data_IF_603229429618
#
_entry.id   IF_603229429618
#
_cell.length_a   1.000
_cell.length_b   1.000
_cell.length_c   1.000
_cell.angle_alpha   90.00
_cell.angle_beta   90.00
_cell.angle_gamma   90.00
#
_symmetry.space_group_name_H-M   'P 1'
#
loop_
_entity.id
_entity.type
_entity.pdbx_description
1 polymer ?
#
# COMPACT_ATOMS: atom_id res chain seq x y z
N UNK A 1 -13.47 -8.49 6.05
CA UNK A 1 -13.57 -7.20 4.94
C UNK A 1 -12.14 -6.45 4.86
N UNK A 2 -11.92 -5.79 3.45
CA UNK A 2 -11.28 -5.16 3.21
C UNK A 2 -10.72 -3.93 3.98
N UNK A 3 -8.98 -3.66 3.84
CA UNK A 3 -8.97 -2.42 4.94
C UNK A 3 -8.54 -1.40 4.01
N UNK A 4 -9.52 -0.08 4.29
CA UNK A 4 -9.23 1.06 3.44
C UNK A 4 -8.67 2.35 4.18
N UNK A 5 -7.32 2.62 4.99
CA UNK A 5 -6.54 3.12 5.86
C UNK A 5 -5.82 3.81 5.48
N UNK A 6 -5.47 5.24 6.65
CA UNK A 6 -4.52 5.74 6.09
C UNK A 6 -3.97 6.04 7.73
N UNK A 7 -2.89 5.98 8.03
CA UNK A 7 -1.39 6.01 9.08
C UNK A 7 -1.15 7.15 8.95
N UNK A 8 -1.29 7.97 9.83
CA UNK A 8 -0.92 9.29 10.11
C UNK A 8 -0.12 10.22 11.22
N UNK A 9 0.63 10.90 11.02
CA UNK A 9 0.97 11.43 12.19
C UNK A 9 2.97 11.98 11.84
N UNK A 10 3.80 11.57 12.89
CA UNK A 10 4.94 12.67 12.91
C UNK A 10 5.74 11.20 12.20
N UNK A 11 7.37 12.01 11.46
CA UNK A 11 8.31 11.10 11.11
C UNK A 11 8.41 10.74 11.66
N UNK A 12 9.09 9.53 11.29
CA UNK A 12 9.51 8.43 12.15
C UNK A 12 8.65 7.14 13.62
N UNK A 13 7.52 7.48 13.08
CA UNK A 13 6.82 7.03 13.99
C UNK A 13 5.94 5.36 13.65
N UNK A 14 7.45 5.09 12.34
CA UNK A 14 7.23 3.79 12.04
C UNK A 14 5.68 3.53 11.43
N UNK A 15 5.18 4.60 11.10
CA UNK A 15 3.81 3.83 10.18
C UNK A 15 4.04 2.93 9.00
N UNK A 16 5.45 3.07 8.02
CA UNK A 16 5.50 1.59 6.94
C UNK A 16 5.64 0.69 7.85
N UNK A 17 6.40 0.80 9.24
CA UNK A 17 7.20 -0.10 9.56
C UNK A 17 5.66 -1.09 9.90
N UNK A 18 4.82 -0.50 10.91
CA UNK A 18 3.56 -1.12 11.32
C UNK A 18 2.87 -1.81 9.81
N UNK A 19 2.99 -0.93 8.92
CA UNK A 19 2.08 -1.85 7.94
C UNK A 19 2.40 -3.09 7.41
N UNK A 20 4.34 -2.96 7.45
CA UNK A 20 4.56 -4.26 6.65
C UNK A 20 4.96 -5.29 7.61
N UNK A 21 4.93 -5.08 9.26
CA UNK A 21 5.02 -6.68 10.13
C UNK A 21 3.83 -6.40 10.75
N UNK A 22 2.69 -5.38 10.67
CA UNK A 22 1.81 -6.11 11.57
C UNK A 22 0.33 -5.96 10.62
N UNK A 23 0.22 -5.47 9.89
CA UNK A 23 -1.23 -5.08 8.93
C UNK A 23 -1.41 -6.08 7.92
N UNK A 24 -0.22 -5.89 7.26
CA UNK A 24 -0.03 -7.21 6.50
C UNK A 24 -0.02 -8.23 6.65
N UNK A 25 0.90 -9.06 7.01
CA UNK A 25 0.79 -10.33 7.71
C UNK A 25 -0.24 -10.81 8.74
N UNK A 26 -0.78 -10.18 9.79
CA UNK A 26 -1.46 -10.29 10.76
C UNK A 26 -3.24 -10.32 10.55
N UNK A 27 -3.65 -8.96 10.14
CA UNK A 27 -4.62 -8.88 9.50
C UNK A 27 -5.27 -8.97 8.26
N UNK A 28 -3.83 -9.08 6.71
CA UNK A 28 -4.69 -9.12 5.96
C UNK A 28 -4.28 -10.74 5.51
N UNK A 29 -3.50 -11.32 6.40
CA UNK A 29 -3.25 -12.62 5.80
C UNK A 29 -1.97 -12.78 4.58
N UNK A 30 -1.56 -11.94 4.18
CA UNK A 30 -0.96 -11.52 2.97
C UNK A 30 0.98 -11.78 3.48
N UNK A 31 0.95 -13.49 2.61
CA UNK A 31 2.41 -14.04 2.89
C UNK A 31 3.23 -13.84 1.73
N UNK A 32 2.54 -13.61 0.39
CA UNK A 32 2.90 -13.55 -1.19
C UNK A 32 3.15 -12.18 -1.24
N UNK A 33 4.74 -11.70 -1.54
CA UNK A 33 5.02 -10.35 -1.81
C UNK A 33 4.57 -10.25 -3.19
N UNK A 34 4.37 -11.17 -4.09
CA UNK A 34 3.45 -10.89 -5.20
C UNK A 34 1.48 -10.03 -5.17
N UNK A 35 1.35 -10.12 -4.00
CA UNK A 35 -0.13 -9.51 -3.76
C UNK A 35 0.03 -8.28 -2.77
N UNK A 36 1.59 -7.68 -2.91
CA UNK A 36 1.46 -6.94 -2.15
C UNK A 36 2.24 -5.43 -2.90
N UNK A 37 1.31 -4.62 -3.63
CA UNK A 37 1.71 -3.68 -4.60
C UNK A 37 2.06 -2.34 -4.03
N UNK A 38 3.41 -2.00 -3.76
CA UNK A 38 4.04 -0.70 -3.22
C UNK A 38 3.92 0.61 -4.34
N UNK A 39 4.09 1.58 -3.98
CA UNK A 39 4.50 2.77 -4.34
C UNK A 39 4.25 4.10 -3.80
N UNK A 40 5.02 5.18 -4.31
CA UNK A 40 5.04 6.30 -3.45
C UNK A 40 4.57 7.56 -3.84
N UNK A 41 3.91 8.34 -3.25
CA UNK A 41 3.31 9.66 -4.00
C UNK A 41 4.55 10.75 -3.96
N UNK A 42 4.73 11.65 -5.03
CA UNK A 42 5.39 12.65 -5.29
C UNK A 42 4.48 13.74 -6.10
N UNK A 43 5.62 14.96 -6.35
CA UNK A 43 4.63 15.71 -6.90
C UNK A 43 4.35 15.66 -8.45
N UNK A 44 5.05 15.33 -8.85
CA UNK A 44 4.55 14.68 -10.31
C UNK A 44 4.14 13.58 -10.67
N UNK A 45 3.39 12.50 -9.72
CA UNK A 45 2.86 11.39 -9.70
C UNK A 45 1.52 11.76 -10.18
N UNK A 46 1.00 10.84 -11.37
CA UNK A 46 0.07 11.40 -12.13
C UNK A 46 -1.09 10.06 -12.32
N UNK A 47 -1.98 10.11 -12.81
CA UNK A 47 -2.83 9.76 -12.78
C UNK A 47 -3.18 8.60 -14.21
N UNK A 48 -1.81 8.41 -14.94
CA UNK A 48 -1.15 7.85 -15.58
C UNK A 48 -0.24 6.85 -15.06
N UNK A 49 0.51 7.16 -13.69
CA UNK A 49 1.25 6.04 -13.35
C UNK A 49 0.10 5.42 -11.92
N UNK A 50 -0.77 6.23 -11.41
CA UNK A 50 -1.75 5.30 -10.98
C UNK A 50 -2.18 3.87 -11.93
N UNK A 51 -3.57 4.18 -12.90
CA UNK A 51 -3.73 3.72 -13.85
C UNK A 51 -2.81 3.02 -14.91
N UNK A 52 -2.23 3.63 -15.76
CA UNK A 52 -1.24 3.26 -16.64
C UNK A 52 -1.39 4.66 -17.55
N UNK A 53 -0.18 3.90 -18.63
CA UNK A 53 0.20 5.23 -19.53
C UNK A 53 0.61 4.81 -20.66
N UNK A 54 0.86 5.49 -21.85
CA UNK A 54 1.57 4.87 -22.80
C UNK A 54 2.82 5.79 -22.94
N UNK A 55 3.44 5.21 -23.39
CA UNK A 55 4.98 5.60 -23.29
C UNK A 55 5.91 5.12 -24.74
N UNK A 56 6.68 6.21 -24.80
CA UNK A 56 7.29 5.58 -26.33
C UNK A 56 8.50 4.95 -25.58
N UNK A 57 8.84 4.10 -26.71
CA UNK A 57 9.95 3.37 -26.57
C UNK A 57 10.99 3.61 -28.18
N UNK A 58 12.03 4.44 -27.67
CA UNK A 58 12.70 4.19 -28.95
C UNK A 58 13.48 3.11 -28.84
N UNK A 59 13.88 2.42 -30.14
CA UNK A 59 14.60 1.32 -30.17
C UNK A 59 16.26 1.39 -30.44
N UNK A 60 17.18 0.84 -31.17
CA UNK A 60 18.22 0.90 -31.35
C UNK A 60 18.23 1.89 -33.04
N UNK A 61 16.82 1.72 -33.19
CA UNK A 61 17.01 2.04 -34.88
C UNK A 61 16.03 3.09 -35.53
N UNK A 62 16.57 3.98 -34.48
CA UNK A 62 15.70 4.99 -33.53
C UNK A 62 14.50 5.28 -33.96
N UNK A 63 13.57 4.28 -34.32
CA UNK A 63 12.03 3.95 -34.87
C UNK A 63 11.17 4.01 -33.34
N UNK A 64 10.20 4.87 -32.96
CA UNK A 64 9.62 5.28 -31.89
C UNK A 64 8.08 4.22 -31.72
N UNK A 65 7.79 3.33 -30.97
CA UNK A 65 6.93 2.66 -30.64
C UNK A 65 6.31 3.07 -29.60
N UNK A 66 4.83 2.75 -29.03
CA UNK A 66 4.35 3.41 -28.13
C UNK A 66 3.90 1.96 -27.16
N UNK A 67 4.59 1.69 -26.03
CA UNK A 67 3.98 0.51 -25.09
C UNK A 67 3.56 0.78 -24.01
N UNK A 68 2.24 0.63 -23.64
CA UNK A 68 1.23 0.70 -22.36
C UNK A 68 2.02 -0.10 -21.21
N UNK A 69 2.11 1.17 -20.45
CA UNK A 69 2.51 0.50 -18.81
C UNK A 69 1.60 0.89 -17.80
N UNK A 70 0.88 -0.44 -17.27
CA UNK A 70 -0.13 -0.13 -16.27
C UNK A 70 0.47 -0.01 -14.98
N UNK A 71 -0.45 0.97 -14.48
CA UNK A 71 0.23 1.72 -13.05
C UNK A 71 -0.70 0.42 -12.03
N UNK A 72 -0.30 1.46 -11.18
CA UNK A 72 0.16 0.39 -9.44
C UNK A 72 -1.21 -0.06 -8.90
N UNK A 73 -2.61 1.14 -9.27
CA UNK A 73 -3.65 0.55 -9.14
C UNK A 73 -4.31 -0.46 -9.92
N UNK A 74 -4.20 -0.38 -11.26
CA UNK A 74 -4.48 -1.77 -12.29
C UNK A 74 -3.78 -2.86 -12.05
N UNK A 75 -2.68 -2.92 -11.69
CA UNK A 75 -1.78 -3.81 -11.35
C UNK A 75 -2.38 -4.71 -10.05
N UNK A 76 -2.53 -3.86 -8.85
CA UNK A 76 -3.38 -4.00 -7.67
C UNK A 76 -4.75 -4.94 -8.00
N UNK A 77 -5.57 -4.40 -8.59
CA UNK A 77 -7.10 -4.71 -8.88
C UNK A 77 -6.95 -6.19 -10.08
N UNK A 78 -6.15 -6.11 -10.76
CA UNK A 78 -6.11 -7.53 -11.51
C UNK A 78 -5.64 -8.80 -10.64
N UNK A 79 -4.53 -8.27 -9.81
CA UNK A 79 -3.98 -9.30 -8.94
C UNK A 79 -5.16 -9.95 -7.97
N UNK A 80 -6.01 -9.12 -7.58
CA UNK A 80 -7.18 -9.53 -6.86
C UNK A 80 -8.26 -10.11 -7.78
N UNK A 81 -8.91 -9.37 -9.32
CA UNK A 81 -9.09 -10.31 -9.70
C UNK A 81 -8.85 -11.59 -10.10
N UNK A 82 -7.55 -11.73 -10.43
CA UNK A 82 -6.58 -13.35 -10.69
C UNK A 82 -7.14 -14.17 -9.48
N UNK A 83 -6.75 -13.60 -8.54
CA UNK A 83 -7.04 -14.64 -7.20
C UNK A 83 -8.59 -14.93 -6.90
N UNK A 84 -9.26 -14.14 -7.06
CA UNK A 84 -10.77 -14.27 -7.62
C UNK A 84 -11.04 -15.63 -8.35
N UNK A 85 -10.52 -15.35 -9.88
CA UNK A 85 -10.52 -16.38 -10.28
C UNK A 85 -9.96 -17.60 -10.38
N UNK A 86 -8.54 -17.18 -9.87
CA UNK A 86 -8.16 -19.03 -9.34
C UNK A 86 -8.65 -19.58 -8.71
N UNK A 87 -8.94 -18.88 -7.38
CA UNK A 87 -9.81 -19.39 -6.10
C UNK A 87 -10.99 -20.13 -6.51
N UNK A 88 -12.00 -19.99 -7.75
CA UNK A 88 -13.53 -20.55 -8.22
C UNK A 88 -12.95 -21.43 -8.73
N UNK A 89 -11.91 -21.48 -10.24
CA UNK A 89 -11.29 -22.90 -10.43
C UNK A 89 -10.85 -24.03 -9.86
N UNK A 90 -10.30 -23.32 -8.54
CA UNK A 90 -9.77 -24.50 -8.10
C UNK A 90 -10.90 -25.41 -6.77
N UNK A 91 -12.18 -24.59 -6.78
CA UNK A 91 -13.11 -24.66 -6.63
C UNK A 91 -13.96 -25.81 -7.52
N UNK A 92 -13.94 -25.37 -8.91
CA UNK A 92 -14.74 -26.10 -9.45
C UNK A 92 -13.52 -27.39 -10.02
N UNK A 93 -12.08 -27.32 -10.03
CA UNK A 93 -11.76 -28.89 -9.93
C UNK A 93 -11.88 -29.53 -8.68
N UNK A 94 -11.61 -29.18 -7.42
CA UNK A 94 -12.42 -30.04 -6.46
C UNK A 94 -13.22 -30.86 -6.61
N UNK A 95 -14.64 -29.84 -7.25
CA UNK A 95 -15.88 -30.92 -7.17
C UNK A 95 -15.66 -31.87 -8.51
N UNK A 96 -14.65 -31.44 -9.50
CA UNK A 96 -14.49 -32.30 -10.52
C UNK A 96 -13.98 -33.43 -9.80
N UNK A 97 -12.80 -33.62 -9.12
CA UNK A 97 -12.05 -33.87 -8.40
C UNK A 97 -13.23 -35.35 -7.81
N UNK A 98 -14.57 -34.80 -7.23
CA UNK A 98 -14.96 -35.62 -5.79
C UNK A 98 -16.38 -36.46 -6.83
N UNK A 99 -16.58 -35.48 -8.21
CA UNK A 99 -17.22 -36.63 -9.37
C UNK A 99 -16.55 -37.48 -9.82
N UNK A 100 -15.79 -36.73 -10.19
CA UNK A 100 -14.70 -38.19 -10.83
C UNK A 100 -14.36 -39.15 -10.08
N UNK A 101 -14.17 -39.53 -8.77
CA UNK A 101 -14.09 -40.73 -7.76
C UNK A 101 -15.53 -40.79 -7.28
N UNK A 102 -16.88 -40.42 -7.25
CA UNK A 102 -17.94 -41.15 -7.01
C UNK A 102 -18.41 -41.69 -7.93
N UNK A 103 -17.90 -40.93 -9.85
CA UNK A 103 -18.16 -42.35 -10.79
C UNK A 103 -17.52 -43.40 -10.89
N UNK A 104 -16.07 -43.37 -9.90
CA UNK A 104 -15.36 -45.04 -10.20
C UNK A 104 -16.37 -45.89 -8.90
N UNK A 105 -16.70 -45.65 -7.61
CA UNK A 105 -17.14 -45.84 -6.46
C UNK A 105 -18.83 -46.50 -7.21
N UNK A 106 -19.45 -45.78 -7.59
CA UNK A 106 -20.72 -46.28 -8.29
C UNK A 106 -20.46 -47.06 -9.61
N UNK A 107 -19.29 -47.22 -10.35
CA UNK A 107 -19.51 -47.52 -11.71
C UNK A 107 -19.94 -47.21 -12.92
N UNK A 108 -20.35 -45.46 -12.64
CA UNK A 108 -21.40 -45.13 -13.75
C UNK A 108 -20.69 -44.24 -14.70
N UNK A 109 -20.36 -43.81 -15.65
CA UNK A 109 -19.65 -42.84 -16.31
C UNK A 109 -20.75 -41.43 -16.74
N UNK A 110 -21.79 -41.76 -17.13
CA UNK A 110 -22.38 -40.64 -17.18
C UNK A 110 -23.44 -40.29 -16.16
N UNK A 111 -23.57 -39.20 -15.82
CA UNK A 111 -24.56 -38.64 -14.69
C UNK A 111 -25.95 -38.87 -15.17
N UNK A 112 -25.93 -39.25 -16.31
CA UNK A 112 -28.02 -39.12 -16.46
C UNK A 112 -28.47 -40.40 -16.39
N UNK A 113 -27.25 -41.54 -16.17
CA UNK A 113 -27.79 -42.74 -15.29
C UNK A 113 -27.68 -42.42 -14.33
N UNK A 114 -27.95 -41.60 -12.94
CA UNK A 114 -27.73 -41.51 -11.79
C UNK A 114 -29.22 -41.43 -11.45
N UNK A 115 -29.44 -42.08 -10.21
CA UNK A 115 -30.38 -42.26 -9.11
C UNK A 115 -30.74 -41.60 -8.54
N UNK A 116 -32.06 -41.44 -8.00
CA UNK A 116 -32.09 -40.10 -7.30
C UNK A 116 -31.64 -39.96 -5.88
N UNK A 117 -31.09 -41.19 -5.59
CA UNK A 117 -30.34 -41.25 -4.09
C UNK A 117 -28.41 -40.95 -4.54
N UNK A 118 -28.04 -41.48 -5.26
CA UNK A 118 -26.81 -41.26 -6.04
C UNK A 118 -26.66 -39.75 -6.49
N UNK A 119 -27.58 -39.20 -6.86
CA UNK A 119 -27.88 -37.86 -7.06
C UNK A 119 -27.92 -36.78 -5.77
N UNK A 120 -28.16 -36.93 -4.93
CA UNK A 120 -28.56 -36.40 -3.34
C UNK A 120 -26.97 -37.02 -2.70
N UNK A 121 -26.63 -37.86 -2.79
CA UNK A 121 -25.39 -38.33 -2.23
C UNK A 121 -24.16 -37.15 -2.82
N UNK A 122 -24.19 -37.69 -4.24
CA UNK A 122 -23.71 -36.62 -4.67
C UNK A 122 -23.41 -35.15 -4.49
N UNK A 123 -24.51 -34.35 -4.09
CA UNK A 123 -24.69 -32.97 -4.06
C UNK A 123 -24.38 -32.79 -2.42
N UNK A 124 -24.56 -33.87 -1.39
CA UNK A 124 -23.82 -33.74 -0.39
C UNK A 124 -22.29 -33.86 -0.14
N UNK A 125 -21.91 -34.47 -0.92
CA UNK A 125 -20.49 -34.53 -1.27
C UNK A 125 -19.74 -33.51 -1.60
N UNK A 126 -20.74 -32.38 -2.58
CA UNK A 126 -20.47 -31.60 -3.58
C UNK A 126 -20.67 -30.32 -2.46
N UNK A 127 -21.09 -30.52 -1.42
CA UNK A 127 -21.62 -29.55 -0.44
C UNK A 127 -20.33 -29.40 0.95
N UNK A 128 -19.62 -30.67 0.75
CA UNK A 128 -18.42 -30.82 1.62
C UNK A 128 -17.29 -30.08 1.37
N UNK A 129 -17.30 -29.78 0.04
CA UNK A 129 -15.96 -29.27 -0.86
C UNK A 129 -16.25 -27.78 -0.06
N UNK A 130 -15.22 -27.31 0.58
CA UNK A 130 -15.06 -25.91 1.46
C UNK A 130 -14.83 -24.88 0.28
N UNK A 131 -15.74 -24.19 0.03
CA UNK A 131 -14.92 -22.67 -0.97
C UNK A 131 -13.45 -21.69 -0.15
N UNK A 132 -12.52 -22.09 -1.23
CA UNK A 132 -11.95 -21.44 -0.98
C UNK A 132 -11.99 -19.88 -1.13
N UNK A 133 -11.27 -19.24 -0.22
CA UNK A 133 -11.50 -17.52 -0.81
C UNK A 133 -10.16 -17.34 -0.92
N UNK A 134 -10.76 -15.97 -2.20
CA UNK A 134 -9.31 -15.48 -2.73
C UNK A 134 -8.10 -14.76 -2.04
N UNK A 135 -7.18 -15.28 -2.25
CA UNK A 135 -5.89 -14.35 -1.66
C UNK A 135 -6.10 -12.83 -1.52
N UNK A 136 -6.05 -12.52 -0.60
CA UNK A 136 -6.39 -11.02 -0.72
C UNK A 136 -4.72 -10.10 -0.55
N UNK A 137 -4.95 -8.96 -1.58
CA UNK A 137 -3.96 -8.00 -2.06
C UNK A 137 -4.42 -6.76 -1.44
N UNK A 138 -2.73 -6.30 -1.41
CA UNK A 138 -2.79 -4.46 -0.91
C UNK A 138 -2.16 -3.93 -1.45
N UNK A 139 -2.35 -2.90 -2.07
CA UNK A 139 -1.96 -1.66 -2.33
C UNK A 139 -1.61 -0.90 -1.26
N UNK A 140 -0.11 -0.70 -0.69
CA UNK A 140 0.32 0.82 -0.04
C UNK A 140 1.28 1.39 -0.93
N UNK A 141 -0.26 2.87 -0.69
CA UNK A 141 0.69 3.58 -0.55
C UNK A 141 1.14 4.96 0.11
N UNK A 142 2.67 5.38 0.02
CA UNK A 142 3.56 5.96 0.78
C UNK A 142 3.36 7.33 0.56
N UNK A 143 3.25 8.15 1.55
CA UNK A 143 3.47 9.53 1.49
C UNK A 143 2.18 10.24 0.47
N UNK A 144 1.07 10.21 0.94
CA UNK A 144 -0.39 10.13 -0.21
C UNK A 144 -0.51 11.01 0.17
N UNK A 145 -0.63 12.31 0.59
CA UNK A 145 -0.42 14.03 0.20
C UNK A 145 0.77 14.81 -0.47
N UNK A 146 1.96 13.83 -0.76
CA UNK A 146 2.87 14.48 -1.42
C UNK A 146 2.46 14.51 -2.36
N UNK A 147 1.38 13.96 -3.59
CA UNK A 147 1.07 14.09 -4.30
C UNK A 147 -0.13 14.35 -4.13
N UNK A 148 -0.62 15.32 -5.89
CA UNK A 148 -2.23 15.54 -6.11
C UNK A 148 -3.70 14.73 -5.82
N UNK A 149 -3.57 14.07 -4.88
CA UNK A 149 -4.38 12.52 -4.35
C UNK A 149 -5.62 12.56 -4.89
N UNK A 150 -6.52 14.25 -4.98
CA UNK A 150 -8.04 14.31 -6.02
C UNK A 150 -7.62 13.81 -7.57
N UNK A 151 -6.19 14.26 -8.06
CA UNK A 151 -6.23 14.08 -9.08
C UNK A 151 -5.55 13.05 -9.76
N UNK A 152 -4.82 12.08 -8.80
CA UNK A 152 -4.32 10.95 -9.45
C UNK A 152 -4.82 10.29 -9.26
N UNK A 153 -5.77 9.90 -7.93
CA UNK A 153 -7.22 9.13 -8.26
C UNK A 153 -8.36 9.10 -9.01
N UNK A 154 -8.57 10.82 -9.70
CA UNK A 154 -9.53 10.97 -10.50
C UNK A 154 -10.85 10.43 -10.35
N UNK A 155 -11.40 9.14 -11.54
CA UNK A 155 -12.91 8.68 -11.29
C UNK A 155 -12.42 7.23 -10.32
N UNK A 156 -11.09 6.87 -9.76
CA UNK A 156 -11.13 5.89 -8.94
C UNK A 156 -11.63 6.21 -7.56
N UNK A 157 -11.49 7.32 -7.40
CA UNK A 157 -11.98 8.52 -6.35
C UNK A 157 -13.53 7.59 -5.84
N UNK A 158 -14.72 7.31 -6.94
CA UNK A 158 -15.46 6.57 -6.95
C UNK A 158 -15.54 5.25 -6.50
N UNK A 159 -14.70 4.44 -6.78
CA UNK A 159 -14.58 3.20 -5.87
C UNK A 159 -13.97 3.27 -4.72
N UNK A 160 -13.39 4.20 -4.04
CA UNK A 160 -13.01 4.19 -2.88
C UNK A 160 -14.43 3.59 -1.66
N UNK A 161 -15.79 4.04 -2.19
CA UNK A 161 -16.93 4.27 -1.35
C UNK A 161 -17.06 2.41 -1.40
N UNK A 162 -16.87 1.86 -0.45
CA UNK A 162 -17.25 0.03 -0.05
C UNK A 162 -18.92 0.02 0.62
N UNK A 163 -19.03 -1.37 0.02
CA UNK A 163 -20.20 -1.50 0.89
C UNK A 163 -20.10 -2.81 1.72
N UNK A 164 -21.31 -3.01 1.99
CA UNK A 164 -21.15 -3.74 3.08
C UNK A 164 -20.46 -5.41 2.73
N UNK A 165 -20.58 -5.83 1.29
CA UNK A 165 -20.00 -7.15 0.92
C UNK A 165 -18.84 -6.89 0.92
N UNK A 166 -17.71 -5.51 1.11
CA UNK A 166 -16.67 -5.31 0.44
C UNK A 166 -16.21 -4.99 -0.68
N UNK A 167 -17.34 -5.10 -1.71
CA UNK A 167 -16.86 -4.71 -3.29
C UNK A 167 -17.05 -2.95 -2.61
N UNK A 168 -16.59 -2.16 -3.85
CA UNK A 168 -17.08 -0.61 -4.32
C UNK A 168 -18.23 -0.63 -4.42
N UNK A 169 -19.10 0.40 -3.85
CA UNK A 169 -20.59 0.62 -3.86
C UNK A 169 -20.99 1.02 -5.28
N UNK A 170 -20.10 1.74 -5.93
CA UNK A 170 -19.91 2.22 -7.66
C UNK A 170 -18.98 1.58 -8.27
N UNK A 171 -19.30 1.29 -9.54
CA UNK A 171 -18.25 0.92 -10.59
C UNK A 171 -17.94 2.40 -11.00
N UNK A 172 -17.06 2.24 -11.78
CA UNK A 172 -16.73 3.63 -13.44
C UNK A 172 -16.24 2.81 -14.62
N UNK A 173 -16.05 3.38 -15.69
CA UNK A 173 -15.70 2.75 -17.08
C UNK A 173 -14.11 3.65 -17.25
N UNK A 174 -13.40 2.53 -17.27
CA UNK A 174 -12.37 2.34 -17.85
C UNK A 174 -11.66 2.71 -19.46
N UNK A 175 -10.42 3.58 -20.23
CA UNK A 175 -10.30 2.88 -21.04
C UNK A 175 -9.87 1.66 -21.87
N UNK A 176 -10.19 1.90 -22.92
CA UNK A 176 -9.72 0.09 -23.89
C UNK A 176 -8.51 0.03 -23.09
N UNK A 177 -7.17 0.88 -23.17
CA UNK A 177 -5.57 0.56 -23.09
C UNK A 177 -5.95 0.12 -21.81
N UNK A 178 -6.76 0.69 -20.67
CA UNK A 178 -6.59 0.49 -19.26
C UNK A 178 -7.15 -0.84 -18.91
N UNK A 179 -8.49 -1.16 -19.84
CA UNK A 179 -8.95 -2.36 -20.03
C UNK A 179 -7.82 -3.69 -20.23
N UNK A 180 -7.00 -3.05 -21.18
CA UNK A 180 -5.91 -4.38 -22.00
C UNK A 180 -4.96 -4.46 -20.99
N UNK A 181 -4.15 -3.11 -20.23
CA UNK A 181 -3.20 -3.65 -19.28
C UNK A 181 -3.75 -4.47 -18.07
N UNK A 182 -5.07 -4.03 -17.65
CA UNK A 182 -6.37 -4.91 -16.61
C UNK A 182 -5.68 -6.10 -16.87
N UNK A 183 -6.40 -6.83 -18.30
CA UNK A 183 -6.33 -8.28 -18.73
C UNK A 183 -5.34 -8.51 -18.66
N UNK A 184 -4.01 -8.27 -18.94
CA UNK A 184 -2.67 -8.47 -19.08
C UNK A 184 -2.25 -8.77 -18.00
N UNK A 185 -2.84 -7.82 -16.28
CA UNK A 185 -2.40 -8.30 -14.95
C UNK A 185 -3.15 -9.55 -14.24
N UNK A 186 -4.49 -9.24 -14.81
CA UNK A 186 -5.53 -10.85 -14.61
C UNK A 186 -4.56 -11.71 -15.10
N UNK A 187 -3.71 -11.67 -15.71
CA UNK A 187 -3.18 -13.13 -16.79
C UNK A 187 -3.58 -13.57 -17.88
N UNK A 188 -4.19 -12.65 -18.89
CA UNK A 188 -4.86 -12.80 -19.87
C UNK A 188 -3.97 -12.50 -20.86
N UNK A 189 -4.05 -12.86 -22.17
CA UNK A 189 -3.12 -12.55 -23.61
C UNK A 189 -3.91 -12.76 -24.62
N UNK A 190 -3.67 -12.24 -25.32
CA UNK A 190 -4.62 -12.58 -27.09
C UNK A 190 -3.40 -12.80 -27.96
N UNK A 191 -3.71 -13.64 -28.87
CA UNK A 191 -2.81 -14.36 -29.97
C UNK A 191 -3.39 -14.71 -31.35
N UNK A 192 -3.00 -14.11 -32.35
CA UNK A 192 -3.92 -14.50 -33.92
C UNK A 192 -3.25 -15.70 -34.48
N UNK A 193 -3.82 -17.10 -34.62
CA UNK A 193 -3.86 -17.86 -35.91
C UNK A 193 -3.63 -17.56 -37.14
N UNK A 194 -3.09 -18.22 -38.04
CA UNK A 194 -3.39 -18.06 -39.30
C UNK A 194 -3.92 -19.29 -40.14
N UNK A 195 -4.76 -19.73 -40.23
CA UNK A 195 -4.64 -20.68 -40.98
C UNK A 195 -6.30 -20.89 -41.89
N UNK A 196 -5.85 -21.32 -43.18
CA UNK A 196 -6.88 -21.75 -44.46
C UNK A 196 -7.22 -20.32 -45.29
N UNK A 197 -6.15 -19.04 -44.68
CA UNK A 197 -7.11 -17.85 -45.39
C UNK A 197 -7.47 -17.08 -44.04
N UNK A 198 -8.07 -17.73 -42.66
CA UNK A 198 -8.87 -17.21 -41.83
C UNK A 198 -7.98 -16.91 -40.61
N UNK A 199 -8.39 -15.38 -39.65
CA UNK A 199 -7.52 -15.13 -38.94
C UNK A 199 -8.44 -15.71 -37.69
N UNK A 200 -8.28 -16.74 -36.75
CA UNK A 200 -9.10 -16.95 -35.41
C UNK A 200 -8.22 -16.27 -34.39
N UNK A 201 -9.51 -15.41 -33.47
CA UNK A 201 -8.70 -15.24 -32.34
C UNK A 201 -8.34 -16.10 -31.06
N UNK A 202 -7.11 -16.41 -30.06
CA UNK A 202 -7.52 -16.99 -29.26
C UNK A 202 -6.64 -16.44 -28.37
N UNK A 203 -7.64 -17.04 -27.10
CA UNK A 203 -6.61 -16.34 -25.79
C UNK A 203 -6.28 -17.66 -24.94
N UNK A 204 -5.59 -17.02 -23.80
CA UNK A 204 -4.86 -17.98 -22.45
C UNK A 204 -5.15 -16.97 -21.55
N UNK A 205 -5.05 -17.53 -20.68
CA UNK A 205 -5.03 -17.45 -19.09
C UNK A 205 -3.99 -18.19 -18.85
N UNK A 206 -3.20 -17.16 -17.69
CA UNK A 206 -2.25 -18.17 -16.94
C UNK A 206 -0.68 -19.17 -17.89
N UNK A 207 -1.12 -18.44 -19.16
CA UNK A 207 -0.22 -19.32 -20.31
C UNK A 207 -0.89 -20.50 -20.82
N UNK A 208 -2.08 -20.75 -20.11
CA UNK A 208 -2.95 -22.12 -20.81
C UNK A 208 -3.70 -21.93 -22.26
N UNK A 209 -3.99 -22.54 -22.91
CA UNK A 209 -4.74 -22.24 -24.04
C UNK A 209 -6.36 -22.20 -23.37
N UNK A 210 -6.88 -21.05 -23.43
CA UNK A 210 -8.69 -21.22 -23.47
C UNK A 210 -9.63 -20.32 -24.55
N UNK A 211 -10.63 -21.35 -24.71
CA UNK A 211 -11.63 -21.03 -25.74
C UNK A 211 -12.45 -19.49 -25.12
N UNK A 212 -12.88 -19.13 -26.52
CA UNK A 212 -13.64 -17.42 -25.78
C UNK A 212 -14.58 -17.64 -25.18
N UNK A 213 -15.36 -18.99 -25.15
CA UNK A 213 -16.03 -19.00 -23.94
C UNK A 213 -15.66 -19.26 -22.57
N UNK A 214 -14.73 -20.00 -22.18
CA UNK A 214 -13.91 -19.98 -21.10
C UNK A 214 -13.49 -19.13 -20.86
N UNK A 215 -12.98 -18.26 -21.56
CA UNK A 215 -12.73 -16.49 -21.59
C UNK A 215 -13.75 -15.51 -21.01
N UNK A 216 -14.99 -15.53 -21.64
CA UNK A 216 -15.63 -14.88 -21.05
C UNK A 216 -16.22 -15.18 -19.71
N UNK A 217 -16.77 -16.42 -19.28
CA UNK A 217 -16.82 -17.19 -18.18
C UNK A 217 -15.94 -17.01 -16.95
N UNK A 218 -14.51 -16.93 -17.42
CA UNK A 218 -13.35 -16.61 -16.35
C UNK A 218 -13.93 -14.96 -16.16
N UNK A 219 -13.91 -14.08 -16.78
CA UNK A 219 -14.29 -12.72 -16.68
C UNK A 219 -15.85 -12.23 -15.99
N UNK A 220 -16.98 -13.74 -15.81
CA UNK A 220 -18.03 -13.35 -15.78
C UNK A 220 -17.69 -14.03 -13.54
N UNK A 221 -16.90 -14.98 -13.75
CA UNK A 221 -16.45 -15.22 -12.59
C UNK A 221 -16.09 -14.27 -11.64
N UNK A 222 -15.45 -13.36 -11.92
CA UNK A 222 -15.00 -12.13 -10.96
C UNK A 222 -16.25 -11.55 -10.50
N UNK A 223 -17.41 -11.03 -11.05
CA UNK A 223 -18.57 -10.63 -10.40
C UNK A 223 -19.79 -11.61 -10.14
N UNK A 224 -18.89 -12.46 -10.14
CA UNK A 224 -20.22 -13.93 -9.69
C UNK A 224 -21.22 -13.94 -8.54
N UNK A 225 -20.38 -13.02 -7.43
CA UNK A 225 -20.88 -13.30 -5.45
C UNK A 225 -21.56 -12.01 -5.52
N UNK A 226 -21.97 -10.90 -6.38
CA UNK A 226 -22.45 -9.54 -6.55
C UNK A 226 -23.99 -10.06 -6.94
N UNK A 227 -24.64 -9.17 -6.33
CA UNK A 227 -26.54 -9.36 -6.60
C UNK A 227 -26.53 -8.94 -8.15
N UNK A 228 -27.45 -9.15 -9.00
CA UNK A 228 -27.46 -9.09 -10.27
C UNK A 228 -27.65 -7.46 -10.72
N UNK A 229 -28.30 -6.74 -9.55
CA UNK A 229 -28.02 -5.43 -9.73
C UNK A 229 -27.00 -4.51 -9.81
N UNK A 230 -26.26 -5.52 -9.17
CA UNK A 230 -24.78 -4.43 -8.58
C UNK A 230 -23.48 -4.96 -9.47
N UNK A 231 -24.06 -5.77 -10.11
CA UNK A 231 -22.88 -6.92 -11.26
C UNK A 231 -22.10 -5.70 -12.69
N UNK A 232 -21.09 -6.16 -12.94
CA UNK A 232 -20.69 -4.98 -13.76
C UNK A 232 -19.94 -6.01 -14.97
N UNK A 233 -19.35 -5.33 -16.05
CA UNK A 233 -18.89 -6.58 -16.83
C UNK A 233 -17.51 -5.60 -17.97
N UNK A 234 -16.74 -6.49 -17.27
CA UNK A 234 -15.47 -6.02 -17.97
C UNK A 234 -15.10 -5.79 -19.48
N UNK A 235 -16.16 -7.01 -20.51
CA UNK A 235 -16.77 -6.31 -21.72
C UNK A 235 -16.84 -4.98 -22.10
N UNK A 236 -18.06 -4.33 -20.69
CA UNK A 236 -17.93 -2.74 -21.01
C UNK A 236 -17.04 -2.32 -20.51
N UNK A 237 -16.21 -2.06 -20.04
CA UNK A 237 -14.79 -1.53 -19.68
C UNK A 237 -15.30 -1.30 -18.08
N UNK A 238 -15.52 -1.43 -17.40
CA UNK A 238 -16.78 -1.11 -16.02
C UNK A 238 -15.88 -2.37 -15.15
N UNK A 239 -15.34 -1.53 -14.24
CA UNK A 239 -14.59 -2.06 -12.77
C UNK A 239 -15.23 -1.66 -11.61
N UNK A 240 -14.37 -2.36 -10.51
CA UNK A 240 -15.33 -2.67 -9.15
C UNK A 240 -13.83 -2.87 -8.01
N UNK A 241 -13.78 -2.52 -7.21
CA UNK A 241 -12.55 -2.74 -6.51
C UNK A 241 -12.93 -3.84 -5.32
N UNK A 242 -12.32 -4.89 -5.58
CA UNK A 242 -12.84 -6.34 -4.99
C UNK A 242 -13.01 -6.21 -3.52
N UNK A 243 -13.51 -7.26 -2.39
CA UNK A 243 -13.39 -7.59 -1.27
C UNK A 243 -11.89 -7.84 -0.44
N UNK A 244 -11.38 -8.44 -1.79
CA UNK A 244 -9.98 -9.12 -1.92
C UNK A 244 -8.83 -8.32 -1.55
N UNK A 245 -9.63 -6.51 -2.20
CA UNK A 245 -8.13 -5.53 -2.45
C UNK A 245 -8.22 -4.85 -0.91
N UNK A 246 -7.05 -4.77 -0.52
CA UNK A 246 -6.97 -3.36 0.61
C UNK A 246 -5.99 -2.24 0.01
N UNK A 247 -6.54 -1.33 0.58
CA UNK A 247 -5.65 0.34 0.31
C UNK A 247 -5.22 0.37 1.77
N UNK A 248 -4.07 0.38 1.63
CA UNK A 248 -2.98 1.15 2.95
C UNK A 248 -2.61 2.32 2.61
N UNK A 249 -2.32 3.16 3.45
CA UNK A 249 -1.30 4.60 3.08
C UNK A 249 -0.98 5.24 4.14
N UNK A 250 0.25 5.82 3.89
CA UNK A 250 0.95 6.43 5.04
C UNK A 250 0.71 7.69 4.82
N UNK A 251 0.75 8.86 5.58
CA UNK A 251 1.18 10.16 5.52
C UNK A 251 1.99 11.07 6.48
N UNK A 252 2.92 12.10 6.52
CA UNK A 252 3.35 12.83 7.25
C UNK A 252 3.11 14.17 7.14
N UNK A 253 2.35 14.26 8.51
CA UNK A 253 1.79 15.34 8.67
C UNK A 253 2.72 16.80 9.07
N UNK A 254 3.81 16.55 9.42
CA UNK A 254 4.81 17.16 9.85
C UNK A 254 5.33 18.72 8.25
N UNK A 255 5.40 17.98 6.94
CA UNK A 255 5.62 18.24 5.84
C UNK A 255 4.99 19.60 5.33
N UNK A 256 5.75 20.30 4.97
CA UNK A 256 4.60 21.67 4.83
C UNK A 256 4.61 22.05 3.15
N UNK A 257 5.25 21.35 2.50
CA UNK A 257 4.74 21.04 1.30
C UNK A 257 3.71 19.68 0.93
N UNK A 258 2.76 19.83 1.34
CA UNK A 258 1.70 18.57 0.80
C UNK A 258 0.44 19.51 0.22
N UNK A 259 0.55 18.23 -0.57
CA UNK A 259 -1.08 18.54 -1.35
C UNK A 259 -2.42 18.90 -0.01
N UNK A 260 -3.35 19.48 -0.28
CA UNK A 260 -4.58 19.65 0.30
C UNK A 260 -5.57 18.26 -0.10
N UNK A 261 -5.66 17.82 0.87
CA UNK A 261 -6.95 17.00 0.52
C UNK A 261 -8.60 17.27 1.12
N UNK A 262 -9.46 17.29 -0.09
CA UNK A 262 -10.94 17.69 0.98
C UNK A 262 -11.06 16.50 1.57
N UNK A 263 -12.33 17.34 1.84
CA UNK A 263 -13.41 16.57 2.92
C UNK A 263 -14.02 15.09 2.59
N UNK A 264 -14.26 15.38 0.96
CA UNK A 264 -14.63 14.05 0.18
C UNK A 264 -14.17 13.11 0.04
N UNK A 265 -12.41 13.15 -0.03
CA UNK A 265 -11.69 12.23 0.29
C UNK A 265 -11.59 11.51 1.28
N UNK A 266 -11.16 12.33 2.85
CA UNK A 266 -10.75 12.00 3.99
C UNK A 266 -12.38 11.66 4.42
N UNK A 267 -13.45 11.13 3.85
CA UNK A 267 -14.22 10.60 4.72
C UNK A 267 -14.43 8.69 4.05
N UNK A 268 -13.70 8.83 2.88
CA UNK A 268 -13.58 7.50 2.25
C UNK A 268 -12.65 6.39 2.71
N UNK A 269 -11.91 7.16 3.85
CA UNK A 269 -10.38 6.35 4.01
C UNK A 269 -11.09 6.33 6.16
N UNK A 270 -10.78 5.46 6.75
CA UNK A 270 -10.00 5.21 8.06
C UNK A 270 -9.13 5.91 8.44
N UNK A 271 -9.27 6.65 9.25
CA UNK A 271 -8.10 6.98 9.79
C UNK A 271 -7.29 6.56 11.19
N UNK A 272 -5.97 6.16 10.72
CA UNK A 272 -5.25 6.06 12.85
C UNK A 272 -4.20 6.53 12.28
N UNK A 273 -3.83 7.33 13.46
CA UNK A 273 -3.05 8.26 14.17
C UNK A 273 -2.10 7.39 14.38
N UNK A 274 -0.62 7.41 14.46
CA UNK A 274 0.86 6.38 14.59
C UNK A 274 1.03 7.50 16.03
N UNK A 275 0.55 6.72 17.49
CA UNK A 275 1.56 8.15 17.93
C UNK A 275 2.57 7.71 18.20
N UNK A 276 3.54 8.36 18.75
CA UNK A 276 4.95 8.54 19.13
C UNK A 276 5.46 7.75 20.23
N UNK A 277 4.65 7.75 21.61
CA UNK A 277 5.04 7.09 22.49
C UNK A 277 4.29 5.60 22.55
N UNK A 278 4.83 5.17 21.44
CA UNK A 278 4.44 3.60 20.92
C UNK A 278 5.55 2.99 21.73
N UNK A 279 5.42 2.21 22.88
CA UNK A 279 6.40 1.07 23.82
C UNK A 279 6.59 0.46 23.06
N UNK A 280 5.75 -0.61 21.94
CA UNK A 280 6.46 -1.48 20.40
C UNK A 280 7.07 -0.80 20.25
N UNK A 281 7.33 -0.08 19.59
CA UNK A 281 7.97 0.76 18.46
C UNK A 281 9.59 1.12 19.34
N UNK A 282 9.21 1.78 20.64
CA UNK A 282 10.14 2.08 21.48
C UNK A 282 11.28 1.09 21.89
N UNK A 283 10.57 -0.34 21.89
CA UNK A 283 11.44 -1.35 22.46
C UNK A 283 12.01 -1.98 21.33
N UNK A 284 11.66 -1.88 19.84
CA UNK A 284 12.33 -2.07 18.66
C UNK A 284 13.49 -1.62 18.33
N UNK A 285 13.28 -0.49 19.16
CA UNK A 285 14.66 0.31 18.56
C UNK A 285 15.78 0.52 19.84
N UNK A 286 15.33 -0.27 20.96
CA UNK A 286 16.13 -0.54 22.32
C UNK A 286 17.39 -0.70 21.91
N UNK A 287 18.21 -1.21 21.03
CA UNK A 287 19.35 -1.73 20.86
C UNK A 287 20.39 -0.63 20.03
N UNK A 288 19.74 0.11 19.44
CA UNK A 288 20.24 1.49 18.98
C UNK A 288 20.84 2.61 19.53
N UNK A 289 22.28 3.11 19.83
CA UNK A 289 22.90 4.17 20.41
C UNK A 289 23.74 4.95 19.61
N UNK A 290 23.40 6.44 20.81
CA UNK A 290 24.27 7.09 19.84
C UNK A 290 25.66 7.31 20.47
N UNK A 291 26.95 7.27 19.61
CA UNK A 291 27.83 7.56 19.61
C UNK A 291 28.81 8.47 19.07
N UNK A 292 29.28 9.50 19.76
CA UNK A 292 29.98 10.64 19.46
C UNK A 292 31.50 10.39 19.57
N UNK A 293 31.81 10.49 18.22
CA UNK A 293 33.31 10.73 18.56
C UNK A 293 33.91 9.05 18.70
N UNK A 294 33.41 8.28 18.55
CA UNK A 294 33.91 6.96 19.29
C UNK A 294 33.17 6.92 20.65
N UNK A 295 32.63 8.04 21.40
CA UNK A 295 32.73 7.15 22.86
C UNK A 295 30.66 7.65 22.46
N UNK A 296 30.13 6.40 23.37
CA UNK A 296 29.21 5.84 23.61
C UNK A 296 28.15 6.95 24.86
N UNK A 297 27.29 7.52 24.48
CA UNK A 297 26.59 8.51 24.92
C UNK A 297 25.32 8.34 25.47
N UNK A 298 24.22 7.36 24.60
CA UNK A 298 23.18 7.08 25.99
C UNK A 298 22.84 5.95 24.10
N UNK A 299 21.30 5.40 25.16
CA UNK A 299 20.35 4.57 24.27
C UNK A 299 19.94 6.06 23.12
N UNK A 300 19.30 5.44 21.87
CA UNK A 300 18.77 6.66 20.80
C UNK A 300 17.27 6.67 21.46
N UNK A 301 16.22 5.88 22.30
CA UNK A 301 15.21 5.75 22.47
C UNK A 301 15.03 6.78 23.67
N UNK A 302 16.03 6.38 24.78
CA UNK A 302 15.85 7.45 25.64
C UNK A 302 16.30 8.51 25.16
N UNK A 303 16.94 8.97 24.44
CA UNK A 303 17.50 10.39 23.60
C UNK A 303 16.05 11.06 22.97
N UNK A 304 15.33 10.26 22.06
CA UNK A 304 14.02 10.80 21.75
C UNK A 304 12.94 11.06 22.50
N UNK A 305 12.94 11.01 23.69
CA UNK A 305 11.88 10.55 24.83
C UNK A 305 12.44 12.23 25.10
N UNK A 306 13.40 12.15 25.61
CA UNK A 306 13.96 13.65 26.16
C UNK A 306 13.79 14.73 25.01
N UNK A 307 14.26 14.35 24.37
CA UNK A 307 14.13 15.45 22.80
C UNK A 307 12.73 15.75 22.97
N UNK A 308 11.70 14.87 22.72
CA UNK A 308 10.20 15.37 22.70
C UNK A 308 9.58 16.15 24.10
N UNK A 309 10.19 15.16 25.07
CA UNK A 309 9.73 16.00 26.35
C UNK A 309 10.37 17.36 26.54
N UNK A 310 11.48 18.16 25.64
CA UNK A 310 11.79 19.72 25.45
C UNK A 310 11.18 20.07 24.34
N UNK A 311 10.72 19.49 23.22
CA UNK A 311 9.45 19.95 22.34
C UNK A 311 8.66 20.67 22.51
N UNK A 312 7.98 19.56 23.61
CA UNK A 312 6.56 19.99 24.43
C UNK A 312 6.94 20.63 25.35
N UNK A 313 8.15 21.14 26.17
CA UNK A 313 7.79 22.32 26.85
C UNK A 313 7.78 23.52 26.26
N UNK A 314 8.18 23.13 25.32
CA UNK A 314 8.06 24.75 24.46
C UNK A 314 6.80 24.91 23.03
N UNK A 315 6.19 24.24 23.96
CA UNK A 315 4.78 24.39 22.88
C UNK A 315 4.33 25.58 22.45
N UNK A 316 4.36 26.64 23.49
CA UNK A 316 3.99 28.25 23.75
C UNK A 316 4.75 28.50 21.71
N UNK A 317 5.74 28.40 21.87
CA UNK A 317 6.57 28.81 21.16
C UNK A 317 6.78 28.31 19.83
N UNK A 318 6.62 26.49 19.31
CA UNK A 318 6.04 25.24 18.61
C UNK A 318 4.88 25.95 18.10
N UNK A 319 4.57 25.60 16.92
CA UNK A 319 3.37 25.84 16.03
C UNK A 319 2.94 24.45 15.98
N UNK A 320 1.92 23.41 15.92
CA UNK A 320 1.53 22.45 15.56
C UNK A 320 2.43 21.43 16.06
N UNK A 321 2.33 20.87 17.55
CA UNK A 321 3.65 20.42 18.05
C UNK A 321 3.09 19.14 18.13
N UNK A 322 2.68 18.30 17.80
CA UNK A 322 2.35 16.89 17.49
C UNK A 322 3.17 16.55 16.52
N UNK A 323 2.82 17.50 15.16
CA UNK A 323 3.69 17.13 13.60
C UNK A 323 4.89 17.88 14.17
N UNK A 324 5.62 17.90 14.65
CA UNK A 324 6.95 18.65 15.32
C UNK A 324 8.23 17.68 16.19
N UNK A 325 7.39 16.63 16.68
CA UNK A 325 8.25 15.96 17.38
C UNK A 325 8.27 14.64 16.37
N UNK A 326 9.76 13.85 17.05
CA UNK A 326 10.33 12.72 16.20
C UNK A 326 9.69 11.58 16.59
N UNK A 327 9.95 10.52 15.88
CA UNK A 327 9.47 9.03 16.39
C UNK A 327 11.02 8.17 16.18
N UNK A 328 10.90 7.38 17.00
CA UNK A 328 11.77 6.58 17.12
C UNK A 328 12.47 5.58 15.75
N UNK A 329 11.98 5.62 14.95
CA UNK A 329 12.86 5.76 13.41
C UNK A 329 13.07 6.77 12.60
N UNK A 330 13.55 7.97 12.85
CA UNK A 330 13.60 8.75 12.52
C UNK A 330 15.19 8.73 11.69
N UNK A 331 16.07 8.22 12.53
CA UNK A 331 16.93 7.55 12.60
C UNK A 331 16.75 6.43 12.58
N UNK A 332 17.63 5.51 11.66
CA UNK A 332 17.44 3.81 11.41
C UNK A 332 18.59 3.12 11.63
N UNK A 333 20.00 4.01 11.62
CA UNK A 333 21.22 3.03 11.90
C UNK A 333 21.19 2.40 13.53
N UNK A 334 21.57 1.51 13.59
CA UNK A 334 22.50 0.96 14.69
C UNK A 334 23.33 1.92 15.37
N UNK A 335 24.02 2.85 14.92
CA UNK A 335 25.23 3.27 15.34
C UNK A 335 25.22 4.64 15.23
N UNK A 336 24.55 5.33 15.78
CA UNK A 336 24.10 6.94 15.89
C UNK A 336 25.22 8.07 15.85
N UNK A 337 25.67 8.38 14.79
CA UNK A 337 27.06 8.86 14.39
C UNK A 337 26.85 10.55 14.70
N UNK A 338 27.65 11.41 14.77
CA UNK A 338 27.68 12.75 14.94
C UNK A 338 27.02 13.44 13.10
N UNK A 339 27.64 13.02 12.04
CA UNK A 339 26.66 12.85 11.06
C UNK A 339 25.16 12.55 10.71
N UNK A 340 24.84 11.66 11.34
CA UNK A 340 23.16 11.49 11.52
C UNK A 340 22.47 12.65 12.36
N UNK A 341 23.03 13.14 13.31
CA UNK A 341 22.71 13.70 14.55
C UNK A 341 22.42 15.07 13.85
N UNK A 342 23.47 15.55 13.10
CA UNK A 342 24.24 16.58 12.51
C UNK A 342 22.79 17.16 11.03
N UNK A 343 22.66 16.48 10.44
CA UNK A 343 22.95 16.06 9.03
C UNK A 343 21.14 15.87 9.02
N UNK A 344 20.20 15.13 10.11
CA UNK A 344 19.12 14.86 9.88
C UNK A 344 18.20 15.38 11.03
N UNK A 345 19.03 15.15 12.09
CA UNK A 345 18.30 15.67 13.50
C UNK A 345 17.99 16.91 13.50
N UNK A 346 19.37 17.56 13.83
CA UNK A 346 19.47 18.85 14.07
C UNK A 346 19.04 19.80 12.92
N UNK A 347 19.02 19.02 11.47
CA UNK A 347 18.78 19.89 10.71
C UNK A 347 17.04 20.16 10.15
N UNK A 348 16.14 18.58 11.24
CA UNK A 348 14.88 18.92 10.82
C UNK A 348 14.62 20.25 12.34
N UNK A 349 15.19 19.74 13.54
CA UNK A 349 14.88 20.36 14.36
C UNK A 349 14.81 21.91 14.20
N UNK A 350 16.02 22.75 13.36
CA UNK A 350 16.33 23.96 12.59
C UNK A 350 15.13 23.98 11.83
N UNK A 351 15.21 23.49 10.38
CA UNK A 351 14.30 24.00 9.58
C UNK A 351 12.66 23.58 9.78
N UNK A 352 12.72 22.72 10.29
CA UNK A 352 10.88 22.29 10.26
C UNK A 352 10.20 23.24 12.33
N UNK A 353 11.44 22.51 12.95
CA UNK A 353 11.05 22.68 14.73
C UNK A 353 10.98 23.85 14.96
N UNK A 354 12.16 24.22 14.65
CA UNK A 354 12.33 25.93 15.68
C UNK A 354 12.55 26.84 14.57
N UNK A 355 12.10 26.54 13.11
CA UNK A 355 11.96 27.16 12.38
C UNK A 355 12.01 29.14 12.70
N UNK A 356 11.05 29.39 12.86
CA UNK A 356 10.50 31.10 13.18
C UNK A 356 11.36 31.32 14.88
N UNK A 357 11.47 30.60 15.94
CA UNK A 357 12.09 31.15 17.31
C UNK A 357 13.00 29.91 17.38
N UNK A 358 14.50 30.46 17.48
CA UNK A 358 15.54 29.92 17.79
C UNK A 358 15.81 30.10 19.63
N UNK A 359 15.36 30.39 20.21
CA UNK A 359 15.63 31.10 22.02
C UNK A 359 15.70 29.50 22.43
N UNK A 360 14.47 28.80 22.22
CA UNK A 360 14.69 27.46 23.01
C UNK A 360 15.95 26.50 22.89
N UNK A 361 16.52 26.81 21.48
CA UNK A 361 17.60 26.14 21.48
C UNK A 361 19.04 26.80 22.00
N UNK A 362 19.06 28.26 22.02
CA UNK A 362 19.78 28.82 22.61
C UNK A 362 19.92 29.07 24.05
N UNK A 363 18.70 29.08 24.93
CA UNK A 363 18.55 29.01 26.32
C UNK A 363 19.20 27.52 26.68
N UNK A 364 18.68 26.39 25.39
CA UNK A 364 19.03 25.15 25.99
C UNK A 364 20.62 24.55 26.29
N UNK A 365 21.41 25.56 25.64
CA UNK A 365 22.75 25.62 24.86
C UNK A 365 23.81 27.08 25.39
N UNK A 366 23.00 27.35 26.36
CA UNK A 366 23.43 28.28 27.28
C UNK A 366 23.81 29.63 26.44
N UNK A 367 24.05 29.59 25.30
CA UNK A 367 24.73 30.60 24.19
C UNK A 367 23.67 31.62 24.19
N UNK A 368 24.24 33.28 23.61
CA UNK A 368 23.67 34.19 23.15
C UNK A 368 22.84 34.21 21.89
N UNK A 369 22.05 34.72 21.49
CA UNK A 369 21.07 34.61 20.42
C UNK A 369 22.08 34.96 19.14
N UNK A 370 22.80 35.79 19.19
CA UNK A 370 23.85 36.34 18.30
C UNK A 370 24.84 35.11 17.79
N UNK A 371 25.03 34.18 18.41
CA UNK A 371 25.88 33.48 18.53
C UNK A 371 25.08 31.71 17.87
N UNK A 372 23.85 31.99 17.40
CA UNK A 372 23.51 30.91 16.81
C UNK A 372 22.46 31.36 15.88
N UNK A 373 22.38 32.25 14.72
CA UNK A 373 21.99 32.86 13.75
C UNK A 373 21.82 32.15 12.66
N UNK A 374 22.95 31.11 11.94
CA UNK A 374 22.68 30.37 10.99
C UNK A 374 22.98 28.38 11.49
N UNK A 375 22.49 27.53 10.59
CA UNK A 375 22.31 26.65 10.52
C UNK A 375 23.83 25.59 10.89
N UNK A 376 25.07 26.65 10.25
CA UNK A 376 26.23 26.56 10.27
C UNK A 376 26.90 26.50 11.63
N UNK A 377 26.49 27.58 12.28
CA UNK A 377 26.67 27.72 13.59
C UNK A 377 26.48 26.52 14.85
N UNK A 378 24.86 26.02 14.58
CA UNK A 378 24.46 25.15 15.33
C UNK A 378 25.19 23.48 15.16
N UNK A 379 25.58 23.42 14.05
CA UNK A 379 26.31 22.13 13.16
C UNK A 379 27.90 22.08 13.70
N UNK A 380 28.43 23.45 14.52
CA UNK A 380 29.94 23.35 14.92
C UNK A 380 29.91 22.08 15.95
N UNK A 381 31.01 21.35 15.75
CA UNK A 381 31.30 20.39 16.56
C UNK A 381 31.16 19.87 18.40
N UNK A 382 31.53 21.44 18.88
CA UNK A 382 31.30 21.18 19.92
C UNK A 382 29.73 21.49 20.74
N UNK A 383 29.47 22.39 19.53
CA UNK A 383 27.67 22.15 19.95
C UNK A 383 26.76 21.14 19.77
N UNK A 384 27.43 20.17 18.83
CA UNK A 384 26.92 19.19 18.74
C UNK A 384 27.08 18.26 19.88
N UNK A 385 27.70 17.93 20.09
CA UNK A 385 27.93 17.26 21.73
C UNK A 385 27.51 17.87 22.98
N UNK A 386 27.71 19.33 22.87
CA UNK A 386 26.94 20.17 23.97
C UNK A 386 25.10 20.13 23.64
N UNK A 387 24.68 19.84 22.48
CA UNK A 387 23.31 19.79 22.00
C UNK A 387 22.72 18.68 22.66
N UNK A 388 23.51 17.00 22.27
CA UNK A 388 23.12 16.17 23.48
C UNK A 388 23.14 15.30 24.60
N UNK A 389 24.23 16.14 25.55
CA UNK A 389 24.16 16.45 26.62
C UNK A 389 23.42 17.11 27.68
N UNK A 390 22.71 18.43 26.52
CA UNK A 390 22.07 19.41 27.47
C UNK A 390 20.65 18.80 26.73
N UNK A 391 20.20 18.30 25.98
CA UNK A 391 19.15 17.50 25.74
C UNK A 391 19.17 16.03 26.83
N UNK A 392 19.68 15.28 27.10
CA UNK A 392 19.82 14.68 27.89
C UNK A 392 19.38 14.79 29.89
N UNK A 393 20.22 15.83 29.15
CA UNK A 393 19.82 16.45 31.12
C UNK A 393 18.96 17.37 31.39
N UNK A 394 17.53 17.62 30.44
CA UNK A 394 17.40 18.31 30.42
C UNK A 394 15.92 17.87 31.41
N UNK A 395 15.95 18.73 32.71
CA UNK A 395 14.80 18.76 33.25
C UNK A 395 14.34 20.06 33.76
N UNK A 396 12.90 20.21 34.16
CA UNK A 396 12.51 21.58 34.41
C UNK A 396 12.18 21.47 35.82
#
# INVERSE_FOLDING_TARGET
MPIQKIFFGSPGTGKSFRIDKEVIPNKLKIHDNHNIIKTVFHPEYTYGDFMGKLMPLTDDTQKVSYRYYTGHFLKALGRAYKNIISSKLAYEDAKEEVLSKFKREINKTNQQFFELSEKEELNNRYNSVARIAPENVVLVIDELNRGNSAAIFGTVFQLLDRAQDGWSEYHITISELETIGLLKEIGFSKYYLYEGGRTEEKFKFEGKECSVKEYNDYLSLIFEDLEDIKKVSLVENKIKIPANLSILSTMNTSDNSIYFMDNAFKRRWDWEFVNIEDDNQRNVVASRRIKLYDVDKCAWNEFVDQLNYFIRYHYKTVRKIEDKQIGYFFINDQEINHEHIKNKLMFFLWDSVFNTNRKPLTDLLEIDERELVTFGQFTKQEVVKEFVQKILGFHV
#
